data_IF_812807010902
#
_entry.id   IF_812807010902
#
_cell.length_a   1.000
_cell.length_b   1.000
_cell.length_c   1.000
_cell.angle_alpha   90.00
_cell.angle_beta   90.00
_cell.angle_gamma   90.00
#
_symmetry.space_group_name_H-M   'P 1'
#
loop_
_entity.id
_entity.type
_entity.pdbx_description
1 polymer ?
#
# COMPACT_ATOMS: atom_id res chain seq x y z
N UNK A 1 43.88 55.21 -2.16
CA UNK A 1 42.67 54.71 -1.50
C UNK A 1 42.95 54.26 -0.20
N UNK A 2 42.47 54.86 1.09
CA UNK A 2 42.84 54.40 2.70
C UNK A 2 41.07 53.42 3.10
N UNK A 3 42.20 52.67 3.69
CA UNK A 3 41.11 51.74 4.14
C UNK A 3 40.66 52.20 5.29
N UNK A 4 39.65 52.47 5.58
CA UNK A 4 38.93 53.49 6.94
C UNK A 4 38.72 52.12 7.66
N UNK A 5 39.68 51.71 8.11
CA UNK A 5 39.42 50.48 9.68
C UNK A 5 38.39 51.20 10.82
N UNK A 6 37.60 50.27 10.89
CA UNK A 6 35.88 50.75 11.42
C UNK A 6 36.50 50.97 13.04
N UNK A 7 37.47 51.37 13.28
CA UNK A 7 38.01 51.93 14.47
C UNK A 7 37.43 51.42 16.39
N UNK A 8 37.72 49.48 16.09
CA UNK A 8 36.66 49.17 17.00
C UNK A 8 35.23 48.93 16.95
N UNK A 9 34.65 49.81 16.14
CA UNK A 9 33.30 49.76 16.54
C UNK A 9 32.66 48.67 16.17
N UNK A 10 31.93 47.57 16.79
CA UNK A 10 31.35 46.64 16.25
C UNK A 10 29.76 47.24 15.59
N UNK A 11 29.27 47.45 14.64
CA UNK A 11 28.39 47.64 13.83
C UNK A 11 27.07 46.74 14.79
N UNK A 12 26.26 46.57 15.26
CA UNK A 12 25.03 45.96 15.43
C UNK A 12 24.26 45.56 14.35
N UNK A 13 24.39 44.20 13.99
CA UNK A 13 23.67 44.15 12.62
C UNK A 13 22.60 42.63 12.68
N UNK A 14 21.70 42.86 11.89
CA UNK A 14 21.14 41.40 11.43
C UNK A 14 21.69 40.39 11.32
N UNK A 15 21.10 38.71 11.48
CA UNK A 15 21.43 37.60 10.95
C UNK A 15 21.11 38.15 9.02
N UNK A 16 21.34 37.29 8.53
CA UNK A 16 21.31 37.21 6.79
C UNK A 16 20.52 35.93 7.27
N UNK A 17 19.64 35.89 5.67
CA UNK A 17 18.59 34.93 5.74
C UNK A 17 19.32 33.65 5.61
N UNK A 18 20.54 33.43 5.19
CA UNK A 18 20.99 31.77 5.15
C UNK A 18 21.92 31.99 6.67
N UNK A 19 22.25 32.86 7.48
CA UNK A 19 22.65 32.84 9.00
C UNK A 19 21.45 32.55 9.60
N UNK A 20 20.22 32.91 9.78
CA UNK A 20 18.96 32.97 10.01
C UNK A 20 18.48 31.16 10.00
N UNK A 21 18.76 30.75 9.08
CA UNK A 21 17.82 29.49 8.32
C UNK A 21 18.81 28.22 8.97
N UNK A 22 20.24 28.56 8.80
CA UNK A 22 21.23 28.06 9.75
C UNK A 22 21.34 27.55 10.94
N UNK A 23 20.87 28.83 11.63
CA UNK A 23 21.15 28.78 13.25
C UNK A 23 19.80 28.23 13.49
N UNK A 24 18.42 28.75 13.07
CA UNK A 24 17.28 27.71 13.48
C UNK A 24 17.10 26.71 14.01
N UNK A 25 17.85 25.89 12.14
CA UNK A 25 17.60 24.57 12.19
C UNK A 25 18.70 23.68 12.79
N UNK A 26 19.87 24.32 13.31
CA UNK A 26 21.18 23.94 14.20
C UNK A 26 20.64 23.96 15.85
N UNK A 27 19.38 24.93 16.46
CA UNK A 27 19.26 25.03 17.30
C UNK A 27 17.61 24.23 17.75
N UNK A 28 16.87 24.14 16.55
CA UNK A 28 15.48 23.25 16.96
C UNK A 28 15.41 22.21 15.92
N UNK A 29 16.45 21.87 15.16
CA UNK A 29 15.80 20.91 13.94
C UNK A 29 15.18 21.46 12.90
N UNK A 30 14.29 22.38 13.25
CA UNK A 30 13.37 22.47 11.80
C UNK A 30 14.24 23.75 10.76
N UNK A 31 13.96 23.19 9.74
CA UNK A 31 14.21 23.82 8.53
C UNK A 31 12.83 25.26 8.31
N UNK A 32 13.30 25.96 8.75
CA UNK A 32 12.58 27.39 8.16
C UNK A 32 12.19 27.93 6.97
N UNK A 33 10.98 28.35 5.99
CA UNK A 33 11.25 29.64 4.87
C UNK A 33 11.66 30.88 5.83
N UNK A 34 12.79 30.98 4.98
CA UNK A 34 13.74 32.60 5.02
C UNK A 34 12.84 33.43 4.46
N UNK A 35 12.41 33.31 3.31
CA UNK A 35 11.69 33.83 2.02
C UNK A 35 11.09 35.33 2.32
N UNK A 36 10.45 35.78 3.55
CA UNK A 36 9.84 36.07 4.38
C UNK A 36 10.82 37.44 4.65
N UNK A 37 12.11 37.35 5.03
CA UNK A 37 12.98 38.33 6.02
C UNK A 37 13.32 39.29 4.72
N UNK A 38 13.23 40.48 5.42
CA UNK A 38 14.26 41.17 4.67
C UNK A 38 15.27 40.81 3.55
N UNK A 39 15.52 41.25 2.03
CA UNK A 39 16.49 41.03 1.42
C UNK A 39 17.85 42.02 1.93
N UNK A 40 18.91 40.88 1.45
CA UNK A 40 20.28 41.16 2.72
C UNK A 40 21.05 42.06 1.92
N UNK A 41 20.64 42.67 1.13
CA UNK A 41 21.22 44.03 0.38
C UNK A 41 22.14 43.66 -0.34
N UNK A 42 22.63 44.68 -1.80
CA UNK A 42 23.90 44.22 -2.65
C UNK A 42 23.72 43.21 -3.81
N UNK A 43 23.80 44.36 -4.74
CA UNK A 43 24.17 43.44 -6.29
C UNK A 43 25.03 42.77 -6.26
N UNK A 44 25.14 41.53 -5.68
CA UNK A 44 26.25 40.51 -6.33
C UNK A 44 27.30 40.57 -5.94
N UNK A 45 27.27 41.29 -4.82
CA UNK A 45 29.31 41.22 -4.58
C UNK A 45 29.56 40.01 -2.75
N UNK A 46 28.59 40.44 -2.01
CA UNK A 46 28.69 39.90 -0.56
C UNK A 46 27.28 39.80 0.25
N UNK A 47 26.82 38.95 0.76
CA UNK A 47 25.53 38.71 1.39
C UNK A 47 26.08 39.50 2.96
N UNK A 48 26.89 39.66 3.52
CA UNK A 48 27.29 39.80 4.94
C UNK A 48 27.64 41.15 5.44
N UNK A 49 27.77 42.31 3.94
CA UNK A 49 27.83 43.93 4.44
C UNK A 49 27.08 44.34 5.76
N UNK A 50 27.52 44.36 6.61
CA UNK A 50 27.02 44.84 7.83
C UNK A 50 25.83 46.21 7.89
N UNK A 51 26.80 47.29 6.94
CA UNK A 51 26.22 48.52 6.63
C UNK A 51 25.13 48.40 5.89
N UNK A 52 24.76 47.12 5.45
CA UNK A 52 23.39 47.27 4.80
C UNK A 52 22.26 46.30 5.52
N UNK A 53 22.72 45.85 6.88
CA UNK A 53 22.01 45.19 7.62
C UNK A 53 21.28 45.67 8.39
N UNK A 54 21.23 47.30 8.90
CA UNK A 54 19.99 47.08 10.14
C UNK A 54 18.82 46.86 10.03
N UNK A 55 18.79 46.63 11.29
CA UNK A 55 17.59 46.34 12.07
C UNK A 55 16.82 47.02 12.33
N UNK A 56 15.04 47.08 11.80
CA UNK A 56 13.93 47.97 11.70
C UNK A 56 13.01 46.87 13.17
N UNK A 57 12.43 47.57 13.97
CA UNK A 57 11.29 46.48 14.46
C UNK A 57 10.18 46.07 13.45
N UNK A 58 9.91 45.99 12.57
CA UNK A 58 8.96 45.30 11.90
C UNK A 58 9.95 44.00 11.23
N UNK A 59 11.20 44.10 10.57
CA UNK A 59 12.39 43.06 10.53
C UNK A 59 12.14 42.19 12.03
N UNK A 60 12.51 42.82 13.17
CA UNK A 60 12.62 41.62 14.41
C UNK A 60 11.63 40.94 14.65
N UNK A 61 10.10 41.90 14.27
CA UNK A 61 8.98 40.93 14.44
C UNK A 61 9.05 39.93 13.10
N UNK A 62 9.18 40.04 12.10
CA UNK A 62 9.68 38.58 10.62
C UNK A 62 10.18 38.01 11.65
N UNK A 63 11.47 37.90 11.96
CA UNK A 63 12.76 36.97 12.75
C UNK A 63 11.81 36.04 13.91
N UNK A 64 11.21 37.19 14.87
CA UNK A 64 10.20 36.74 15.95
C UNK A 64 9.19 35.72 15.36
N UNK A 65 8.46 36.02 14.05
CA UNK A 65 7.55 34.78 13.81
C UNK A 65 7.96 33.92 13.49
N UNK A 66 9.28 33.54 12.59
CA UNK A 66 9.85 32.94 11.97
C UNK A 66 10.30 31.66 13.50
N UNK A 67 10.80 32.24 14.29
CA UNK A 67 11.42 31.43 15.26
C UNK A 67 10.46 30.84 15.97
N UNK A 68 9.14 31.65 16.25
CA UNK A 68 8.16 31.36 17.26
C UNK A 68 7.08 29.61 16.45
N UNK A 69 7.51 30.06 14.76
CA UNK A 69 7.33 28.91 14.37
C UNK A 69 8.33 27.38 14.01
N UNK A 70 9.48 28.21 14.06
CA UNK A 70 10.34 26.54 14.03
C UNK A 70 9.92 25.96 15.83
N UNK A 71 9.66 26.64 16.90
CA UNK A 71 9.56 26.47 18.19
C UNK A 71 8.16 25.60 18.35
N UNK A 72 7.40 26.16 17.86
CA UNK A 72 6.34 25.35 17.87
C UNK A 72 6.27 23.89 17.05
N UNK A 73 6.63 23.72 15.67
CA UNK A 73 6.93 22.56 14.89
C UNK A 73 7.93 21.57 15.92
N UNK A 74 8.87 22.16 16.29
CA UNK A 74 9.91 21.14 17.21
C UNK A 74 9.32 20.73 18.15
N UNK A 75 8.12 21.15 18.36
CA UNK A 75 7.92 20.63 20.47
C UNK A 75 6.60 19.82 19.37
N UNK A 76 5.94 19.93 18.18
CA UNK A 76 4.87 18.71 17.58
C UNK A 76 5.61 18.03 17.11
N UNK A 77 7.10 17.69 16.47
CA UNK A 77 7.91 16.69 16.03
C UNK A 77 8.50 16.25 17.49
N UNK A 78 8.33 16.79 18.13
CA UNK A 78 9.13 16.17 19.89
C UNK A 78 7.81 15.09 20.31
N UNK A 79 7.02 15.41 20.19
CA UNK A 79 5.31 15.23 21.06
C UNK A 79 4.75 13.84 20.21
N UNK A 80 5.28 14.15 18.38
CA UNK A 80 5.04 12.86 17.43
C UNK A 80 5.96 11.99 17.78
N UNK A 81 7.14 12.01 18.01
CA UNK A 81 8.60 11.23 18.60
C UNK A 81 8.20 10.37 19.79
N UNK A 82 7.42 10.86 21.00
CA UNK A 82 7.10 9.93 21.53
C UNK A 82 5.97 8.78 21.70
N UNK A 83 5.37 9.16 20.44
CA UNK A 83 4.17 8.05 20.10
C UNK A 83 5.06 6.73 20.02
N UNK A 84 4.54 5.89 20.88
CA UNK A 84 5.33 4.36 20.77
C UNK A 84 4.82 3.81 19.42
N UNK A 85 5.96 3.60 17.99
CA UNK A 85 5.73 2.96 17.49
C UNK A 85 4.70 1.96 17.07
N UNK A 86 3.91 1.40 16.68
CA UNK A 86 2.72 0.69 16.46
C UNK A 86 3.40 -0.68 15.87
N UNK A 87 3.49 -1.56 16.26
CA UNK A 87 4.18 -2.98 14.94
C UNK A 87 2.65 -3.62 14.69
N UNK A 88 2.32 -3.73 13.24
CA UNK A 88 1.26 -4.46 13.37
C UNK A 88 1.83 -6.02 12.67
N UNK A 89 2.01 -7.19 13.30
CA UNK A 89 2.24 -8.10 13.52
C UNK A 89 1.23 -9.11 12.82
N UNK A 90 1.59 -10.20 11.75
CA UNK A 90 0.13 -10.73 10.74
C UNK A 90 0.48 -11.72 11.03
N UNK A 91 0.22 -13.09 11.06
CA UNK A 91 0.65 -14.33 11.18
C UNK A 91 -0.51 -14.66 10.30
N UNK A 92 0.48 -15.04 9.15
CA UNK A 92 0.20 -15.45 7.85
C UNK A 92 -0.94 -17.19 7.69
N UNK A 93 0.00 -17.54 8.69
CA UNK A 93 -0.17 -19.28 9.13
C UNK A 93 -1.69 -19.15 9.55
N UNK A 94 -3.04 -17.89 10.40
CA UNK A 94 -4.17 -18.18 11.40
C UNK A 94 -4.61 -17.30 10.50
N UNK A 95 -4.08 -16.22 9.40
CA UNK A 95 -5.47 -15.51 8.91
C UNK A 95 -5.98 -16.74 7.27
N UNK A 96 -4.37 -17.12 7.10
CA UNK A 96 -5.19 -17.41 5.50
C UNK A 96 -5.62 -19.08 5.51
N UNK A 97 -5.43 -19.77 6.86
CA UNK A 97 -5.21 -21.13 7.03
C UNK A 97 -6.97 -21.16 7.58
N UNK A 98 -7.62 -19.91 8.27
CA UNK A 98 -8.92 -20.46 8.57
C UNK A 98 -9.96 -20.45 7.20
N UNK A 99 -9.72 -19.58 6.08
CA UNK A 99 -10.46 -19.99 4.56
C UNK A 99 -10.51 -20.88 4.03
N UNK A 100 -8.92 -21.37 4.17
CA UNK A 100 -8.53 -22.60 3.20
C UNK A 100 -9.15 -23.59 3.94
N UNK A 101 -9.23 -23.66 5.19
CA UNK A 101 -10.36 -25.28 5.73
C UNK A 101 -11.35 -25.15 5.49
N UNK A 102 -11.97 -23.73 5.06
CA UNK A 102 -13.37 -23.75 5.47
C UNK A 102 -13.63 -24.12 3.46
N UNK A 103 -12.59 -23.68 2.76
CA UNK A 103 -12.56 -24.00 1.19
C UNK A 103 -12.92 -25.89 1.01
N UNK A 104 -11.47 -26.14 2.04
CA UNK A 104 -11.18 -27.66 1.78
C UNK A 104 -12.74 -28.43 1.89
N UNK A 105 -13.41 -28.04 3.39
CA UNK A 105 -14.42 -28.96 3.71
C UNK A 105 -15.72 -28.79 2.69
N UNK A 106 -15.78 -27.54 1.93
CA UNK A 106 -17.04 -27.22 1.32
C UNK A 106 -16.77 -27.89 0.04
N UNK A 107 -15.62 -28.20 -0.30
CA UNK A 107 -15.27 -29.34 -1.44
C UNK A 107 -15.66 -30.21 -1.32
N UNK A 108 -15.26 -30.88 0.09
CA UNK A 108 -14.98 -32.23 0.14
C UNK A 108 -16.65 -32.76 0.33
N UNK A 109 -17.50 -31.90 1.36
CA UNK A 109 -18.88 -31.85 1.24
C UNK A 109 -19.82 -32.14 -0.32
N UNK A 110 -19.34 -31.18 -0.86
CA UNK A 110 -19.74 -30.55 -2.35
C UNK A 110 -19.13 -32.12 -2.99
N UNK A 111 -18.39 -33.08 -2.78
CA UNK A 111 -17.94 -34.21 -3.88
C UNK A 111 -18.91 -34.67 -2.87
N UNK A 112 -18.67 -35.38 -1.64
CA UNK A 112 -19.54 -36.85 -0.75
C UNK A 112 -20.98 -36.57 -0.97
N UNK A 113 -21.77 -35.08 -1.36
CA UNK A 113 -22.99 -34.83 -1.03
C UNK A 113 -23.34 -34.93 -2.68
N UNK A 114 -23.07 -34.32 -3.79
CA UNK A 114 -23.59 -34.32 -5.19
C UNK A 114 -22.66 -35.31 -5.86
N UNK A 115 -21.24 -35.16 -6.16
CA UNK A 115 -20.77 -36.07 -7.17
C UNK A 115 -20.92 -37.75 -7.03
N UNK A 116 -20.74 -37.86 -5.85
CA UNK A 116 -20.56 -39.26 -5.27
C UNK A 116 -21.77 -40.20 -6.33
N UNK A 117 -22.78 -39.52 -5.53
CA UNK A 117 -24.25 -39.91 -5.55
C UNK A 117 -24.11 -40.07 -7.29
N UNK A 118 -24.52 -38.67 -7.51
CA UNK A 118 -24.40 -38.31 -9.58
C UNK A 118 -23.67 -39.42 -10.40
N UNK A 119 -22.29 -39.75 -9.74
CA UNK A 119 -21.59 -40.84 -10.30
C UNK A 119 -22.08 -42.45 -10.41
N UNK A 120 -22.33 -42.36 -9.21
CA UNK A 120 -22.91 -44.11 -8.76
C UNK A 120 -24.73 -44.25 -9.66
N UNK A 121 -25.07 -43.18 -10.14
CA UNK A 121 -26.14 -43.32 -10.57
C UNK A 121 -25.85 -43.48 -12.64
N UNK A 122 -25.22 -42.79 -13.20
CA UNK A 122 -24.72 -42.48 -14.14
C UNK A 122 -23.77 -43.68 -14.61
N UNK A 123 -23.37 -44.08 -13.70
CA UNK A 123 -22.42 -45.53 -14.21
C UNK A 123 -23.39 -46.83 -14.05
N UNK A 124 -24.55 -46.49 -13.24
CA UNK A 124 -25.56 -47.53 -13.20
C UNK A 124 -26.38 -47.38 -14.39
N UNK A 125 -26.77 -46.33 -15.03
CA UNK A 125 -26.86 -45.80 -16.12
C UNK A 125 -26.58 -46.63 -17.67
N UNK A 126 -24.96 -46.34 -17.23
CA UNK A 126 -24.23 -46.87 -18.64
C UNK A 126 -24.63 -48.03 -18.50
N UNK A 127 -24.48 -49.16 -17.64
CA UNK A 127 -24.58 -50.51 -17.13
C UNK A 127 -25.80 -51.22 -17.72
N UNK A 128 -26.68 -49.81 -17.71
CA UNK A 128 -28.22 -50.73 -18.07
C UNK A 128 -28.26 -51.19 -20.01
N UNK A 129 -28.91 -52.60 -19.84
CA UNK A 129 -29.01 -53.13 -21.07
C UNK A 129 -29.76 -52.01 -22.25
N UNK A 130 -30.66 -50.74 -22.25
CA UNK A 130 -31.49 -49.75 -23.25
C UNK A 130 -30.45 -49.21 -23.83
N UNK A 131 -29.34 -49.31 -22.30
CA UNK A 131 -28.03 -47.82 -23.50
C UNK A 131 -27.21 -48.21 -23.46
N UNK A 132 -26.90 -50.19 -24.14
CA UNK A 132 -26.01 -50.60 -25.04
C UNK A 132 -25.54 -49.47 -25.83
N UNK A 133 -26.46 -49.46 -26.93
CA UNK A 133 -26.41 -48.96 -27.88
C UNK A 133 -26.45 -47.62 -28.03
N UNK A 134 -26.52 -46.71 -27.53
CA UNK A 134 -26.27 -44.86 -26.75
C UNK A 134 -24.52 -45.09 -26.80
N UNK A 135 -24.20 -46.09 -25.76
CA UNK A 135 -22.48 -46.07 -25.41
C UNK A 135 -21.88 -46.27 -26.33
N UNK A 136 -22.41 -48.02 -27.24
CA UNK A 136 -20.93 -48.15 -28.27
C UNK A 136 -21.48 -46.97 -29.39
N UNK A 137 -22.47 -46.09 -29.68
CA UNK A 137 -22.28 -44.84 -30.31
C UNK A 137 -21.49 -43.93 -29.86
N UNK A 138 -21.25 -43.56 -28.56
CA UNK A 138 -20.52 -42.71 -28.08
C UNK A 138 -18.83 -43.02 -28.02
N UNK A 139 -18.70 -44.20 -27.66
CA UNK A 139 -17.48 -44.80 -28.18
C UNK A 139 -16.99 -44.19 -29.73
N UNK A 140 -17.71 -44.66 -30.68
CA UNK A 140 -17.77 -44.33 -32.32
C UNK A 140 -17.24 -42.58 -32.01
N UNK A 141 -17.72 -42.06 -31.67
CA UNK A 141 -17.74 -40.66 -31.62
C UNK A 141 -16.79 -40.01 -30.90
N UNK A 142 -16.48 -41.00 -29.77
CA UNK A 142 -15.39 -40.55 -29.16
C UNK A 142 -14.31 -41.66 -28.56
N UNK A 143 -13.21 -41.58 -29.11
CA UNK A 143 -12.26 -42.69 -29.01
C UNK A 143 -11.60 -42.91 -27.90
N UNK A 144 -11.84 -41.46 -27.00
CA UNK A 144 -11.23 -41.40 -25.58
C UNK A 144 -12.55 -41.68 -24.40
N UNK A 145 -13.67 -42.38 -24.76
CA UNK A 145 -14.64 -42.69 -24.16
C UNK A 145 -14.61 -42.93 -22.50
N UNK A 146 -13.66 -44.12 -22.49
CA UNK A 146 -13.31 -45.82 -21.58
C UNK A 146 -12.16 -44.79 -20.94
N UNK A 147 -11.39 -43.85 -21.59
CA UNK A 147 -10.11 -43.49 -20.94
C UNK A 147 -9.93 -41.98 -20.23
N UNK A 148 -10.82 -40.88 -20.60
CA UNK A 148 -11.43 -40.06 -19.98
C UNK A 148 -12.11 -40.08 -18.90
N UNK A 149 -11.91 -39.89 -17.75
CA UNK A 149 -12.44 -40.01 -16.06
C UNK A 149 -14.05 -39.05 -16.37
N UNK A 150 -13.80 -38.17 -16.65
CA UNK A 150 -14.92 -37.23 -16.88
C UNK A 150 -15.96 -37.28 -18.24
N UNK A 151 -15.39 -37.88 -19.43
CA UNK A 151 -15.93 -37.66 -20.72
C UNK A 151 -17.33 -39.02 -20.42
N UNK A 152 -17.36 -39.65 -19.76
CA UNK A 152 -18.77 -40.30 -19.52
C UNK A 152 -19.56 -40.01 -18.79
N UNK A 153 -19.61 -38.88 -17.71
CA UNK A 153 -20.03 -38.03 -16.86
C UNK A 153 -20.94 -36.99 -17.13
N UNK A 154 -20.01 -36.32 -18.19
CA UNK A 154 -20.41 -35.03 -19.14
C UNK A 154 -21.46 -35.35 -20.48
N UNK A 155 -21.63 -36.75 -20.92
CA UNK A 155 -22.43 -37.21 -21.76
C UNK A 155 -23.52 -37.99 -20.72
N UNK A 156 -23.87 -38.06 -19.45
CA UNK A 156 -24.62 -38.82 -19.12
C UNK A 156 -26.06 -38.32 -19.45
N UNK A 157 -26.37 -36.88 -20.23
CA UNK A 157 -27.76 -36.68 -20.32
C UNK A 157 -28.05 -36.68 -21.89
N UNK A 158 -27.13 -37.89 -22.35
CA UNK A 158 -27.61 -38.75 -23.47
C UNK A 158 -28.08 -40.23 -23.18
N UNK A 159 -28.11 -40.64 -22.45
CA UNK A 159 -28.31 -42.12 -21.78
C UNK A 159 -29.92 -41.72 -21.03
N UNK A 160 -30.39 -43.11 -21.17
CA UNK A 160 -31.99 -43.24 -20.81
C UNK A 160 -31.69 -43.58 -19.41
N UNK A 161 -32.28 -42.67 -18.59
CA UNK A 161 -32.88 -42.63 -17.17
C UNK A 161 -31.71 -42.21 -16.54
N UNK A 162 -30.46 -41.48 -17.00
CA UNK A 162 -29.48 -40.90 -16.37
C UNK A 162 -30.13 -39.67 -15.41
N UNK A 163 -29.68 -39.55 -14.37
CA UNK A 163 -29.81 -37.88 -13.33
C UNK A 163 -29.24 -36.85 -14.65
N UNK A 164 -29.52 -35.32 -14.24
CA UNK A 164 -29.61 -34.28 -14.48
C UNK A 164 -27.99 -33.88 -13.72
N UNK A 165 -27.05 -33.34 -14.06
CA UNK A 165 -25.80 -33.14 -13.37
C UNK A 165 -26.27 -31.68 -12.39
N UNK A 166 -27.40 -30.70 -12.76
CA UNK A 166 -28.40 -29.80 -12.38
C UNK A 166 -28.54 -30.27 -11.22
N UNK A 167 -29.20 -31.35 -10.85
CA UNK A 167 -29.80 -32.18 -9.48
C UNK A 167 -28.72 -32.23 -8.67
N UNK A 168 -27.76 -32.46 -9.09
CA UNK A 168 -26.61 -32.71 -7.98
C UNK A 168 -25.24 -31.34 -8.31
N UNK A 169 -25.73 -30.32 -8.39
CA UNK A 169 -25.49 -28.74 -8.35
C UNK A 169 -24.23 -28.59 -9.15
N UNK A 170 -24.21 -28.66 -10.49
CA UNK A 170 -23.42 -28.92 -11.68
C UNK A 170 -24.15 -27.62 -12.78
#
# INVERSE_FOLDING_TARGET
QTLSDSGGRITMRRLNRREYRNTIEQLTGVKVDVGSLPADGGSGTFDTVGASQFISSDQFEQYLKLGRQAIDEAFERQAAQKQPSRVFRVEPENTVNVKNLEILRNLEDAYKKKWLPYKKEVDRAIAAAENKETVAALRKEHPDYDSDSLLKYRKAGRLKGAPDPRDYGG
#
